data_IF_252734267732
#
_entry.id   IF_252734267732
#
_cell.length_a   1.000
_cell.length_b   1.000
_cell.length_c   1.000
_cell.angle_alpha   90.00
_cell.angle_beta   90.00
_cell.angle_gamma   90.00
#
_symmetry.space_group_name_H-M   'P 1'
#
loop_
_entity.id
_entity.type
_entity.pdbx_description
1 polymer ?
#
# COMPACT_ATOMS: atom_id res chain seq x y z
N UNK A 1 -11.94 -7.22 -6.86
CA UNK A 1 -11.25 -6.24 -6.28
C UNK A 1 -9.72 -6.21 -6.25
N UNK A 2 -8.98 -5.21 -6.17
CA UNK A 2 -7.84 -4.77 -7.19
C UNK A 2 -6.82 -5.39 -5.59
N UNK A 3 -5.99 -5.81 -6.17
CA UNK A 3 -4.77 -6.36 -5.70
C UNK A 3 -3.42 -6.66 -5.86
N UNK A 4 -2.11 -6.04 -5.32
CA UNK A 4 -0.61 -6.34 -5.81
C UNK A 4 -0.10 -7.37 -5.01
N UNK A 5 0.81 -7.58 -6.59
CA UNK A 5 1.87 -8.96 -5.67
C UNK A 5 3.30 -8.27 -5.58
N UNK A 6 3.84 -8.62 -4.78
CA UNK A 6 5.02 -8.11 -4.28
C UNK A 6 5.97 -9.45 -4.17
N UNK A 7 7.06 -9.72 -4.93
CA UNK A 7 7.87 -10.49 -4.98
C UNK A 7 8.99 -10.51 -3.78
N UNK A 8 9.26 -11.32 -3.03
CA UNK A 8 9.90 -11.62 -1.66
C UNK A 8 11.97 -11.79 -2.55
N UNK A 9 12.32 -11.08 -1.62
CA UNK A 9 13.61 -11.32 -2.08
C UNK A 9 14.06 -12.72 -1.20
N UNK A 10 14.07 -13.19 0.21
CA UNK A 10 13.75 -14.66 0.29
C UNK A 10 12.41 -15.27 0.92
N UNK A 11 12.43 -16.51 0.84
CA UNK A 11 11.50 -17.15 0.96
C UNK A 11 10.98 -16.85 2.13
N UNK A 12 9.59 -16.63 2.37
CA UNK A 12 9.00 -16.57 3.73
C UNK A 12 7.78 -17.70 4.11
N UNK A 13 7.48 -17.62 5.28
CA UNK A 13 6.28 -18.48 5.63
C UNK A 13 4.88 -17.47 5.58
N UNK A 14 3.61 -18.03 5.18
CA UNK A 14 2.72 -17.26 5.34
C UNK A 14 1.83 -18.33 4.90
N UNK A 15 0.87 -18.26 6.64
CA UNK A 15 -0.23 -19.27 7.23
C UNK A 15 0.53 -20.57 6.84
N UNK A 16 1.78 -20.83 7.88
CA UNK A 16 2.58 -22.24 7.55
C UNK A 16 3.00 -22.51 6.16
N UNK A 17 2.93 -21.55 5.18
CA UNK A 17 3.25 -22.44 3.76
C UNK A 17 4.73 -21.86 3.39
N UNK A 18 5.82 -21.89 2.98
CA UNK A 18 6.76 -21.17 2.26
C UNK A 18 6.17 -20.32 0.75
N UNK A 19 6.59 -19.46 1.11
CA UNK A 19 6.02 -18.42 -0.51
C UNK A 19 7.29 -17.51 -0.47
N UNK A 20 7.29 -17.28 -2.07
CA UNK A 20 7.91 -16.51 -2.23
C UNK A 20 7.73 -14.76 -2.68
N UNK A 21 6.51 -14.86 -3.22
CA UNK A 21 5.48 -13.58 -2.95
C UNK A 21 4.29 -13.06 -1.58
N UNK A 22 3.85 -11.89 -1.41
CA UNK A 22 3.05 -11.59 -0.75
C UNK A 22 1.73 -11.23 -1.60
N UNK A 23 0.35 -11.11 -1.54
CA UNK A 23 -0.41 -10.20 -2.43
C UNK A 23 -1.48 -9.69 -1.51
N UNK A 24 -1.25 -8.23 -1.67
CA UNK A 24 -2.03 -7.33 -0.78
C UNK A 24 -3.48 -6.97 -1.77
N UNK A 25 -4.70 -6.65 -1.17
CA UNK A 25 -5.52 -6.31 -1.24
C UNK A 25 -5.66 -4.63 -0.68
N UNK A 26 -6.79 -3.69 -1.34
CA UNK A 26 -7.07 -3.09 -1.18
C UNK A 26 -7.59 -2.77 0.72
N UNK A 27 -6.63 -2.01 1.66
CA UNK A 27 -7.22 -1.31 2.53
C UNK A 27 -8.70 -1.44 2.65
N UNK A 28 -9.21 -1.30 3.81
CA UNK A 28 -10.43 -1.30 4.45
C UNK A 28 -10.49 -0.16 5.36
N UNK A 29 -10.49 1.15 5.87
CA UNK A 29 -11.20 1.88 6.74
C UNK A 29 -11.44 1.09 8.45
N UNK A 30 -12.28 -0.62 7.73
CA UNK A 30 -12.23 -1.54 9.10
C UNK A 30 -10.54 -1.62 9.18
N UNK A 31 -10.30 -2.07 8.66
CA UNK A 31 -8.53 -2.72 8.88
C UNK A 31 -7.55 -1.69 9.26
N UNK A 32 -8.00 0.26 8.86
CA UNK A 32 -7.28 0.90 9.65
C UNK A 32 -7.58 1.04 11.32
N UNK A 33 -9.01 0.56 11.39
CA UNK A 33 -9.29 0.82 12.72
C UNK A 33 -8.97 -0.25 13.88
N UNK A 34 -9.06 -1.21 13.12
CA UNK A 34 -8.52 -2.47 14.01
C UNK A 34 -7.29 -2.80 13.99
N UNK A 35 -6.53 -2.62 13.34
CA UNK A 35 -4.81 -2.46 13.38
C UNK A 35 -4.69 -1.07 14.70
N UNK A 36 -5.09 0.28 14.30
CA UNK A 36 -5.08 0.84 15.41
C UNK A 36 -5.57 0.70 16.59
N UNK A 37 -6.45 0.27 16.63
CA UNK A 37 -7.48 -0.50 17.85
C UNK A 37 -6.42 -1.69 18.84
N UNK A 38 -5.82 -2.83 18.20
CA UNK A 38 -4.91 -3.46 18.69
C UNK A 38 -3.60 -3.11 19.17
N UNK A 39 -2.64 -2.29 18.10
CA UNK A 39 -1.43 -1.74 18.36
C UNK A 39 -1.09 -1.00 19.88
N UNK A 40 -2.56 -0.76 20.24
CA UNK A 40 -2.07 0.12 21.90
C UNK A 40 -1.38 1.51 21.60
N UNK A 41 -1.17 2.10 20.20
CA UNK A 41 -0.78 3.45 20.32
C UNK A 41 1.07 2.95 19.74
N UNK A 42 1.04 1.95 19.88
CA UNK A 42 2.43 1.52 18.80
C UNK A 42 1.96 2.00 17.39
N UNK A 43 2.90 2.38 16.98
CA UNK A 43 2.72 2.49 15.27
C UNK A 43 3.09 1.30 14.44
N UNK A 44 4.40 1.19 15.01
CA UNK A 44 5.32 0.39 14.10
C UNK A 44 4.67 -1.55 14.36
N UNK A 45 3.63 -1.57 15.56
CA UNK A 45 2.55 -2.91 15.15
C UNK A 45 1.70 -2.30 14.77
N UNK A 46 1.14 -1.25 14.19
CA UNK A 46 -0.32 -0.58 13.78
C UNK A 46 -0.09 -1.05 12.41
N UNK A 47 1.19 -0.93 11.50
CA UNK A 47 1.64 -1.01 10.54
C UNK A 47 1.80 -2.72 9.64
N UNK A 48 2.46 -3.25 11.14
CA UNK A 48 2.36 -4.82 10.79
C UNK A 48 0.97 -5.62 11.04
N UNK A 49 0.06 -5.36 11.86
CA UNK A 49 -1.15 -5.47 12.01
C UNK A 49 -1.93 -5.53 10.67
N UNK A 50 -2.09 -3.98 10.24
CA UNK A 50 -2.76 -3.78 8.86
C UNK A 50 -2.23 -4.65 7.58
N UNK A 51 -0.31 -4.61 7.33
CA UNK A 51 -0.27 -5.25 6.48
C UNK A 51 -0.98 -6.86 6.59
N UNK A 52 -0.47 -7.69 7.75
CA UNK A 52 -1.29 -9.03 7.94
C UNK A 52 -2.71 -9.02 7.74
N UNK A 53 -3.42 -8.39 7.87
CA UNK A 53 -4.66 -7.56 7.38
C UNK A 53 -4.84 -7.80 5.95
N UNK A 54 -4.40 -6.78 5.31
CA UNK A 54 -4.36 -7.11 3.66
C UNK A 54 -3.54 -7.90 2.96
N UNK A 55 -2.26 -8.66 3.35
CA UNK A 55 -2.23 -9.45 2.99
C UNK A 55 -2.73 -11.00 3.20
N UNK A 56 -3.61 -11.16 4.24
CA UNK A 56 -4.68 -12.24 4.46
C UNK A 56 -3.57 -13.18 5.56
N UNK A 57 -3.03 -12.74 6.24
CA UNK A 57 -1.37 -13.75 7.03
C UNK A 57 -1.86 -13.48 8.31
N UNK A 58 -1.18 -13.83 9.18
CA UNK A 58 -0.77 -13.53 10.49
C UNK A 58 0.40 -12.73 11.04
N UNK A 59 0.02 -11.97 12.21
CA UNK A 59 1.41 -10.80 12.57
C UNK A 59 2.89 -11.47 12.63
N UNK A 60 2.42 -13.02 12.80
CA UNK A 60 3.97 -13.28 13.09
C UNK A 60 4.57 -13.67 11.71
N UNK A 61 3.85 -13.96 10.63
CA UNK A 61 4.54 -14.19 9.12
C UNK A 61 4.16 -13.02 8.61
N UNK A 62 3.74 -11.35 8.89
CA UNK A 62 4.90 -10.51 8.67
C UNK A 62 6.22 -9.59 10.00
N UNK A 63 6.16 -10.25 10.87
CA UNK A 63 7.43 -10.10 11.76
C UNK A 63 8.76 -11.02 11.37
N UNK A 64 8.30 -12.02 10.80
CA UNK A 64 9.10 -13.14 10.42
C UNK A 64 9.84 -12.64 8.79
N UNK A 65 9.27 -11.56 8.33
CA UNK A 65 10.15 -11.31 7.28
C UNK A 65 11.49 -10.53 7.33
N UNK A 66 12.31 -10.87 6.53
CA UNK A 66 13.65 -10.16 6.72
C UNK A 66 12.98 -8.65 6.58
N UNK A 67 13.86 -7.34 7.19
CA UNK A 67 14.07 -6.14 6.95
C UNK A 67 13.56 -5.91 5.46
N UNK A 68 14.52 -6.36 4.54
CA UNK A 68 14.72 -6.09 3.29
C UNK A 68 13.22 -6.57 2.44
N UNK A 69 12.77 -7.51 2.93
CA UNK A 69 11.06 -8.03 2.26
C UNK A 69 10.05 -7.06 3.31
N UNK A 70 9.84 -6.82 4.40
CA UNK A 70 9.34 -5.91 4.94
C UNK A 70 8.79 -4.49 3.98
N UNK A 71 10.05 -3.81 3.79
CA UNK A 71 10.28 -2.21 3.17
C UNK A 71 9.57 -2.84 1.70
N UNK A 72 9.85 -3.92 1.38
CA UNK A 72 9.18 -3.94 -0.26
C UNK A 72 7.81 -4.24 0.23
N UNK A 73 7.11 -4.53 0.86
CA UNK A 73 5.82 -4.91 1.29
C UNK A 73 5.36 -3.50 1.75
N UNK A 74 5.84 -2.57 2.25
CA UNK A 74 5.38 -1.27 2.57
C UNK A 74 5.68 -0.56 1.43
N UNK A 75 6.48 -0.64 0.24
CA UNK A 75 6.62 -0.15 -1.36
C UNK A 75 5.53 -0.36 -1.97
N UNK A 76 4.74 -1.27 -1.90
CA UNK A 76 3.74 -2.21 -2.75
C UNK A 76 2.07 -1.58 -2.27
N UNK A 77 2.60 -1.68 -0.87
CA UNK A 77 0.81 -0.85 -0.61
C UNK A 77 1.22 0.50 -0.58
N UNK A 78 2.02 1.30 -0.60
CA UNK A 78 2.09 2.59 -1.24
C UNK A 78 1.53 2.61 -2.68
N UNK A 79 2.19 1.69 -3.75
CA UNK A 79 2.24 1.83 -4.79
C UNK A 79 0.40 1.29 -5.21
N UNK A 80 0.43 0.13 -4.37
CA UNK A 80 -1.06 -0.21 -4.92
C UNK A 80 -2.47 1.05 -4.17
N UNK A 81 -1.95 2.31 -3.53
CA UNK A 81 -2.89 3.78 -3.10
C UNK A 81 -2.77 4.24 -4.22
N UNK A 82 -1.40 4.62 -4.73
CA UNK A 82 -1.43 5.82 -6.03
C UNK A 82 -1.70 5.06 -7.03
N UNK A 83 -1.59 3.95 -7.37
CA UNK A 83 -2.50 3.51 -8.57
C UNK A 83 -3.58 3.73 -8.39
N UNK A 84 -4.41 3.26 -7.55
CA UNK A 84 -6.06 3.92 -7.34
C UNK A 84 -6.56 5.25 -7.58
N UNK A 85 -5.79 6.23 -6.99
CA UNK A 85 -5.44 7.63 -7.25
C UNK A 85 -5.34 7.31 -8.65
N UNK A 86 -4.69 7.48 -9.31
CA UNK A 86 -4.51 7.75 -10.86
C UNK A 86 -5.37 6.76 -11.59
N UNK A 87 -6.29 5.61 -11.60
CA UNK A 87 -7.17 5.29 -11.98
C UNK A 87 -8.27 5.69 -11.92
N UNK A 88 -8.88 6.42 -10.54
CA UNK A 88 -9.65 7.68 -10.49
C UNK A 88 -9.74 8.98 -11.05
N UNK A 89 -8.21 9.47 -11.44
CA UNK A 89 -8.09 10.77 -11.94
C UNK A 89 -8.67 10.59 -13.13
N UNK A 90 -8.87 10.07 -13.88
CA UNK A 90 -9.13 9.63 -15.30
C UNK A 90 -7.99 9.80 -16.20
N UNK A 91 -7.91 9.99 -17.68
CA UNK A 91 -7.18 10.44 -19.04
C UNK A 91 -7.18 12.17 -18.23
N UNK A 92 -6.80 12.61 -17.63
CA UNK A 92 -6.23 14.13 -17.63
C UNK A 92 -5.78 14.37 -18.59
N UNK A 93 -6.91 15.29 -19.56
CA UNK A 93 -6.55 16.19 -20.71
C UNK A 93 -5.50 17.16 -20.93
N UNK A 94 -4.41 16.70 -21.64
CA UNK A 94 -3.68 17.75 -21.93
C UNK A 94 -3.88 19.16 -22.13
N UNK A 95 -4.31 20.19 -21.49
CA UNK A 95 -3.97 21.74 -22.22
C UNK A 95 -4.95 22.27 -21.20
N UNK A 96 -5.04 23.05 -19.62
CA UNK A 96 -5.13 24.70 -20.03
C UNK A 96 -4.16 25.53 -19.30
N UNK A 97 -3.08 25.43 -20.39
CA UNK A 97 -2.43 26.65 -20.28
C UNK A 97 -2.60 28.21 -19.50
N UNK A 98 -2.88 28.50 -19.02
CA UNK A 98 -3.06 29.99 -18.50
C UNK A 98 -3.37 30.89 -19.87
N UNK A 99 -4.30 31.32 -20.25
CA UNK A 99 -4.24 32.11 -21.24
C UNK A 99 -3.46 33.55 -21.36
N UNK A 100 -1.56 33.83 -21.88
CA UNK A 100 -1.12 34.93 -21.78
C UNK A 100 -2.26 36.12 -22.26
N UNK A 101 -2.29 36.87 -20.76
CA UNK A 101 -2.98 37.85 -20.80
C UNK A 101 -1.97 38.98 -21.98
N UNK A 102 -2.43 39.24 -23.34
CA UNK A 102 -1.96 39.74 -24.33
C UNK A 102 -2.73 41.28 -24.44
N UNK A 103 -2.17 42.14 -23.67
CA UNK A 103 -1.91 44.21 -24.03
C UNK A 103 -3.04 44.73 -24.51
N UNK A 104 -3.46 45.61 -23.86
CA UNK A 104 -3.12 46.59 -24.66
C UNK A 104 -3.36 48.03 -23.62
N UNK A 105 -2.70 48.76 -23.69
CA UNK A 105 -2.59 50.46 -23.22
C UNK A 105 -3.23 51.58 -23.81
N UNK A 106 -4.38 52.01 -22.95
CA UNK A 106 -4.60 52.89 -23.76
C UNK A 106 -5.09 54.16 -22.81
#
# INVERSE_FOLDING_TARGET
MQTTTIKLKFPATANGVKVSALTLRQPTVRDMRIAGQQSGGDEELREILLFASVASVGQDDIEGLTYVDYQRVQRGYFRLLADREAADAGPEAPGQAPARDGRQPV
#
